data_IF_357733981313
#
_entry.id   IF_357733981313
#
_cell.length_a   1.000
_cell.length_b   1.000
_cell.length_c   1.000
_cell.angle_alpha   90.00
_cell.angle_beta   90.00
_cell.angle_gamma   90.00
#
_symmetry.space_group_name_H-M   'P 1'
#
loop_
_entity.id
_entity.type
_entity.pdbx_description
1 polymer ?
#
# COMPACT_ATOMS: atom_id res chain seq x y z
N UNK A 1 1.98 -14.74 -7.76
CA UNK A 1 3.62 -14.25 -8.24
C UNK A 1 4.77 -14.28 -9.74
N UNK A 2 4.63 -15.35 -9.55
CA UNK A 2 5.16 -16.19 -10.83
C UNK A 2 4.52 -15.34 -12.15
N UNK A 3 3.29 -15.41 -12.60
CA UNK A 3 2.98 -15.17 -13.70
C UNK A 3 2.88 -13.42 -13.73
N UNK A 4 2.87 -12.58 -11.99
CA UNK A 4 2.90 -11.08 -12.50
C UNK A 4 4.07 -11.00 -12.69
N UNK A 5 5.49 -11.41 -11.98
CA UNK A 5 6.75 -11.62 -12.17
C UNK A 5 6.90 -11.47 -13.87
N UNK A 6 6.61 -12.25 -14.47
CA UNK A 6 7.12 -12.31 -15.88
C UNK A 6 5.91 -11.57 -16.90
N UNK A 7 5.06 -11.19 -16.30
CA UNK A 7 4.11 -10.05 -17.23
C UNK A 7 4.72 -8.68 -17.13
N UNK A 8 5.44 -8.31 -16.06
CA UNK A 8 5.78 -7.48 -15.71
C UNK A 8 7.54 -6.86 -16.36
N UNK A 9 8.08 -8.70 -16.96
CA UNK A 9 9.10 -8.73 -17.22
C UNK A 9 10.38 -8.37 -16.34
N UNK A 10 10.10 -8.99 -14.82
CA UNK A 10 11.14 -9.14 -13.98
C UNK A 10 10.76 -10.70 -13.45
N UNK A 11 12.26 -11.03 -12.82
CA UNK A 11 12.48 -12.36 -12.14
C UNK A 11 11.52 -12.36 -10.94
N UNK A 12 10.70 -13.64 -10.84
CA UNK A 12 10.15 -13.89 -9.59
C UNK A 12 11.17 -13.80 -8.05
N UNK A 13 11.94 -13.71 -7.99
CA UNK A 13 12.86 -13.72 -7.07
C UNK A 13 13.27 -11.46 -6.92
N UNK A 14 12.90 -10.96 -8.24
CA UNK A 14 13.10 -10.03 -8.05
C UNK A 14 11.94 -9.27 -7.01
N UNK A 15 10.51 -9.64 -8.12
CA UNK A 15 9.50 -9.17 -7.62
C UNK A 15 9.44 -9.68 -5.84
N UNK A 16 9.85 -10.83 -5.52
CA UNK A 16 10.05 -10.92 -3.59
C UNK A 16 10.71 -9.91 -3.19
N UNK A 17 12.13 -9.83 -3.65
CA UNK A 17 13.08 -9.04 -3.13
C UNK A 17 12.31 -7.33 -2.86
N UNK A 18 11.21 -7.03 -3.58
CA UNK A 18 10.39 -5.63 -3.99
C UNK A 18 9.47 -5.71 -2.75
N UNK A 19 8.36 -7.30 -2.74
CA UNK A 19 7.29 -7.17 -1.66
C UNK A 19 8.10 -7.03 -0.58
N UNK A 20 8.86 -7.61 0.01
CA UNK A 20 9.98 -7.81 0.98
C UNK A 20 11.02 -6.35 1.33
N UNK A 21 10.96 -5.42 0.61
CA UNK A 21 11.43 -4.08 1.11
C UNK A 21 12.99 -3.91 0.94
N UNK A 22 13.29 -5.26 0.19
CA UNK A 22 15.08 -6.08 0.05
C UNK A 22 15.66 -5.23 -1.42
N UNK A 23 14.76 -4.52 -1.74
CA UNK A 23 15.25 -3.65 -2.98
C UNK A 23 15.52 -2.48 -2.37
N UNK A 24 16.15 -1.82 -2.39
CA UNK A 24 16.25 -0.09 -2.02
C UNK A 24 15.91 0.91 -2.85
N UNK A 25 15.99 0.43 -3.98
CA UNK A 25 15.30 1.81 -5.35
C UNK A 25 15.32 0.73 -6.32
N UNK A 26 14.06 0.44 -6.37
CA UNK A 26 13.59 -0.76 -7.27
C UNK A 26 13.48 0.98 -8.43
N UNK A 27 13.96 0.13 -10.29
CA UNK A 27 13.78 1.20 -10.87
C UNK A 27 12.31 1.27 -11.38
N UNK A 28 11.94 2.96 -11.11
CA UNK A 28 10.44 3.44 -11.89
C UNK A 28 9.87 2.98 -12.92
N UNK A 29 10.24 2.77 -13.81
CA UNK A 29 10.21 1.64 -15.07
C UNK A 29 9.68 0.34 -14.74
N UNK A 30 10.29 -0.34 -13.84
CA UNK A 30 9.71 -1.94 -13.15
C UNK A 30 8.49 -1.62 -12.29
N UNK A 31 8.05 -0.53 -11.36
CA UNK A 31 7.27 -0.14 -10.51
C UNK A 31 6.10 0.22 -11.67
N UNK A 32 6.63 0.75 -12.48
CA UNK A 32 5.18 1.14 -13.35
C UNK A 32 4.70 -0.07 -13.91
N UNK A 33 5.69 -1.01 -14.41
CA UNK A 33 4.94 -2.09 -15.69
C UNK A 33 4.52 -2.95 -14.40
N UNK A 34 4.86 -3.32 -13.14
CA UNK A 34 3.92 -3.98 -11.80
C UNK A 34 3.12 -3.47 -11.84
N UNK A 35 2.71 -2.35 -11.62
CA UNK A 35 1.38 -1.94 -11.93
C UNK A 35 0.16 -1.99 -12.90
N UNK A 36 0.73 -2.01 -13.92
CA UNK A 36 0.05 -2.24 -14.90
C UNK A 36 -0.37 -3.60 -15.50
N UNK A 37 0.32 -4.55 -15.22
CA UNK A 37 -0.20 -5.66 -14.96
C UNK A 37 -1.21 -6.48 -13.79
N UNK A 38 -1.05 -5.46 -12.74
CA UNK A 38 -2.01 -5.69 -11.62
C UNK A 38 -3.16 -4.36 -11.60
N UNK A 39 -3.31 -3.96 -12.81
CA UNK A 39 -4.13 -2.93 -13.17
C UNK A 39 -4.51 -1.73 -12.03
N UNK A 40 -3.55 -1.23 -11.53
CA UNK A 40 -3.61 -0.27 -10.32
C UNK A 40 -3.19 0.93 -11.12
N UNK A 41 -3.30 2.03 -11.00
CA UNK A 41 -3.27 3.52 -11.20
C UNK A 41 -1.46 3.60 -10.67
N UNK A 42 -0.62 4.14 -11.08
CA UNK A 42 0.20 4.69 -10.35
C UNK A 42 -0.01 5.91 -8.88
N UNK A 43 -0.97 6.76 -9.47
CA UNK A 43 -1.73 7.29 -8.18
C UNK A 43 -2.24 7.06 -7.51
N UNK A 44 -2.96 5.85 -7.69
CA UNK A 44 -3.39 5.12 -6.47
C UNK A 44 -2.66 5.06 -5.40
N UNK A 45 -1.42 3.69 -6.36
CA UNK A 45 0.02 3.63 -5.22
C UNK A 45 0.54 4.96 -4.79
N UNK A 46 0.53 5.52 -5.31
CA UNK A 46 1.21 6.77 -4.68
C UNK A 46 0.52 7.40 -3.58
N UNK A 47 -0.72 7.32 -3.29
CA UNK A 47 -1.86 7.92 -2.86
C UNK A 47 -2.24 7.01 -1.09
N UNK A 48 -2.04 5.64 -1.65
CA UNK A 48 -1.60 5.02 -0.48
C UNK A 48 -0.34 4.93 0.53
N UNK A 49 0.64 5.20 -0.36
CA UNK A 49 1.95 4.89 0.45
C UNK A 49 2.09 6.57 1.34
N UNK A 50 1.15 7.55 0.82
CA UNK A 50 1.59 8.54 1.00
C UNK A 50 -0.04 9.24 1.93
N UNK A 51 -0.47 8.21 2.49
CA UNK A 51 -2.02 8.57 3.57
C UNK A 51 -0.97 8.40 4.61
N UNK A 52 -1.76 9.92 5.71
CA UNK A 52 -0.88 9.72 6.94
C UNK A 52 -1.21 8.71 7.42
N UNK A 53 -0.84 7.65 8.13
CA UNK A 53 -1.15 6.38 9.25
C UNK A 53 -1.99 6.75 9.72
N UNK A 54 -3.12 6.47 9.76
CA UNK A 54 -4.68 6.98 10.17
C UNK A 54 -4.04 5.57 11.52
N UNK A 55 -4.01 6.36 12.60
CA UNK A 55 -3.95 5.32 13.74
C UNK A 55 -5.08 4.42 13.52
N UNK A 56 -5.41 3.83 13.35
CA UNK A 56 -6.20 3.03 13.29
C UNK A 56 -7.60 3.05 14.49
N UNK A 57 -8.06 4.25 15.24
CA UNK A 57 -8.61 3.89 16.37
C UNK A 57 -9.67 3.31 16.28
N UNK A 58 -9.51 1.79 17.08
CA UNK A 58 -10.92 1.19 17.51
C UNK A 58 -11.86 2.30 18.29
N UNK A 59 -11.45 3.22 18.67
CA UNK A 59 -12.56 4.30 19.57
C UNK A 59 -13.55 5.30 18.19
N UNK A 60 -14.37 4.20 17.52
CA UNK A 60 -15.91 4.57 16.92
C UNK A 60 -16.39 4.01 18.69
N UNK A 61 -16.32 4.83 19.41
CA UNK A 61 -17.72 4.68 20.58
C UNK A 61 -18.11 6.14 20.51
N UNK A 62 -19.28 5.94 19.53
CA UNK A 62 -19.80 7.56 20.31
C UNK A 62 -20.82 7.64 21.29
N UNK A 63 -19.76 9.08 22.12
CA UNK A 63 -19.69 9.21 23.44
C UNK A 63 -20.42 10.66 23.46
N UNK A 64 -21.98 10.10 23.31
CA UNK A 64 -22.67 11.58 23.90
C UNK A 64 -22.20 12.49 24.91
N UNK A 65 -22.19 13.45 24.83
CA UNK A 65 -21.51 14.46 25.24
C UNK A 65 -22.49 14.61 26.54
N UNK A 66 -23.81 14.24 26.82
CA UNK A 66 -24.56 14.46 27.66
C UNK A 66 -24.10 13.50 28.90
N UNK A 67 -23.23 12.55 28.90
CA UNK A 67 -23.23 11.89 30.79
C UNK A 67 -22.27 12.32 31.64
N UNK A 68 -21.81 13.68 30.77
CA UNK A 68 -20.77 14.71 31.81
C UNK A 68 -20.92 15.61 32.50
N UNK A 69 -22.28 15.69 32.45
CA UNK A 69 -23.13 16.90 33.24
C UNK A 69 -23.77 16.48 35.08
N UNK A 70 -23.87 15.38 34.91
CA UNK A 70 -24.27 14.46 36.22
C UNK A 70 -23.07 13.70 37.35
N UNK A 71 -22.19 14.62 37.37
CA UNK A 71 -21.37 13.64 39.16
C UNK A 71 -20.90 14.96 39.66
#
# INVERSE_FOLDING_TARGET
MLTIALAAGVSPETLRKIESGRVATPSFPTIAAIADVLRLSLDEVWAEINQPATTSDPAGSDRDPRERLAS
#
